data_IF_177300279904
#
_entry.id   IF_177300279904
#
_cell.length_a   1.000
_cell.length_b   1.000
_cell.length_c   1.000
_cell.angle_alpha   90.00
_cell.angle_beta   90.00
_cell.angle_gamma   90.00
#
_symmetry.space_group_name_H-M   'P 1'
#
loop_
_entity.id
_entity.type
_entity.pdbx_description
1 polymer ?
#
# COMPACT_ATOMS: atom_id res chain seq x y z
N UNK A 1 -14.93 -1.44 -5.61
CA UNK A 1 -14.47 -1.27 -6.89
C UNK A 1 -13.24 -1.55 -7.35
N UNK A 2 -12.69 -1.85 -8.51
CA UNK A 2 -11.92 -2.53 -9.39
C UNK A 2 -10.64 -1.55 -9.22
N UNK A 3 -9.63 -1.66 -8.71
CA UNK A 3 -8.39 -0.68 -8.46
C UNK A 3 -7.94 -1.32 -9.86
N UNK A 4 -7.29 -0.38 -10.81
CA UNK A 4 -6.52 -0.12 -11.62
C UNK A 4 -5.21 -0.71 -11.28
N UNK A 5 -4.51 -2.18 -11.72
CA UNK A 5 -3.28 -2.17 -11.41
C UNK A 5 -1.96 -1.82 -12.61
N UNK A 6 -0.73 -1.91 -11.76
CA UNK A 6 0.63 -1.87 -12.67
C UNK A 6 0.70 -3.19 -13.90
N UNK A 7 0.73 -2.78 -14.97
CA UNK A 7 1.26 -3.95 -15.45
C UNK A 7 1.77 -5.37 -15.25
N UNK A 8 1.50 -6.44 -15.59
CA UNK A 8 2.63 -7.59 -14.87
C UNK A 8 3.89 -7.46 -14.30
N UNK A 9 4.51 -6.97 -15.86
CA UNK A 9 6.11 -6.55 -15.54
C UNK A 9 6.92 -6.11 -14.65
N UNK A 10 6.03 -4.49 -14.44
CA UNK A 10 6.25 -3.62 -13.11
C UNK A 10 5.87 -4.25 -11.69
N UNK A 11 4.99 -5.26 -11.83
CA UNK A 11 4.93 -6.10 -10.78
C UNK A 11 5.71 -6.81 -10.55
N UNK A 12 6.22 -7.48 -11.25
CA UNK A 12 7.05 -8.42 -11.07
C UNK A 12 8.87 -7.48 -10.52
N UNK A 13 8.67 -6.15 -10.97
CA UNK A 13 9.98 -5.74 -10.80
C UNK A 13 9.94 -4.88 -9.00
N UNK A 14 8.70 -4.45 -8.78
CA UNK A 14 8.12 -4.12 -7.40
C UNK A 14 8.75 -5.09 -6.42
N UNK A 15 8.07 -6.19 -7.05
CA UNK A 15 7.84 -8.04 -6.40
C UNK A 15 9.22 -8.16 -5.59
N UNK A 16 9.88 -8.22 -7.16
CA UNK A 16 11.96 -8.33 -6.57
C UNK A 16 12.68 -7.29 -5.78
N UNK A 17 11.83 -5.93 -6.05
CA UNK A 17 13.02 -4.96 -4.99
C UNK A 17 12.34 -4.94 -3.82
N UNK A 18 11.29 -5.64 -3.98
CA UNK A 18 10.23 -5.56 -2.00
C UNK A 18 11.72 -7.24 -1.12
N UNK A 19 11.21 -7.95 -2.20
CA UNK A 19 12.09 -9.26 -1.70
C UNK A 19 13.86 -8.95 -1.52
N UNK A 20 14.49 -8.49 -2.16
CA UNK A 20 15.63 -7.89 -2.22
C UNK A 20 15.63 -7.10 -0.94
N UNK A 21 14.86 -5.98 -0.40
CA UNK A 21 14.60 -4.92 0.92
C UNK A 21 14.74 -6.27 1.96
N UNK A 22 13.59 -7.39 1.61
CA UNK A 22 13.44 -8.04 2.40
C UNK A 22 14.46 -8.96 3.00
N UNK A 23 15.18 -9.23 2.33
CA UNK A 23 16.22 -10.66 2.26
C UNK A 23 17.68 -9.58 2.85
N UNK A 24 17.75 -8.47 2.27
CA UNK A 24 19.55 -7.92 1.99
C UNK A 24 19.32 -6.69 2.70
N UNK A 25 18.24 -6.45 3.20
CA UNK A 25 18.42 -4.75 3.64
C UNK A 25 18.79 -3.94 3.16
N UNK A 26 18.19 -3.84 1.69
CA UNK A 26 18.77 -2.75 1.25
C UNK A 26 17.85 -1.52 1.29
N UNK A 27 18.16 -0.23 1.44
CA UNK A 27 16.51 0.46 1.44
C UNK A 27 16.06 1.26 0.41
N UNK A 28 17.14 1.84 -0.43
CA UNK A 28 16.93 1.58 -1.27
C UNK A 28 16.19 1.15 -2.90
N UNK A 29 15.89 -0.19 -2.60
CA UNK A 29 14.86 -1.46 -4.16
C UNK A 29 13.36 -1.09 -2.71
N UNK A 30 13.67 -0.85 -1.40
CA UNK A 30 11.87 -0.78 -0.88
C UNK A 30 11.71 0.91 -1.49
N UNK A 31 12.79 1.98 -1.78
CA UNK A 31 12.38 3.29 -1.88
C UNK A 31 12.05 3.16 -3.56
N UNK A 32 12.17 2.58 -4.44
CA UNK A 32 12.49 2.67 -5.78
C UNK A 32 10.98 1.69 -5.69
N UNK A 33 10.53 0.43 -5.19
CA UNK A 33 9.45 -0.34 -5.61
C UNK A 33 8.09 0.62 -5.20
N UNK A 34 8.22 1.64 -3.90
CA UNK A 34 7.41 2.34 -3.38
C UNK A 34 7.12 3.48 -4.41
N UNK A 35 8.32 3.96 -5.28
CA UNK A 35 8.35 5.18 -5.65
C UNK A 35 7.13 4.44 -7.61
N UNK A 36 7.68 3.69 -7.73
CA UNK A 36 6.81 2.54 -9.03
C UNK A 36 5.57 2.72 -8.91
N UNK A 37 5.34 2.06 -7.27
CA UNK A 37 3.70 2.21 -7.06
C UNK A 37 3.03 3.58 -7.60
N UNK A 38 3.73 4.77 -6.53
CA UNK A 38 3.13 6.04 -6.30
C UNK A 38 3.06 6.74 -7.80
N UNK A 39 4.34 6.48 -8.61
CA UNK A 39 3.95 6.89 -10.20
C UNK A 39 3.18 6.26 -10.71
N UNK A 40 2.57 5.22 -10.70
CA UNK A 40 1.55 4.46 -11.55
C UNK A 40 0.40 5.29 -11.08
N UNK A 41 0.21 5.21 -9.91
CA UNK A 41 -1.43 5.73 -9.75
C UNK A 41 -0.87 7.93 -9.08
N UNK A 42 0.07 7.65 -9.94
CA UNK A 42 0.11 9.82 -9.77
C UNK A 42 -0.12 10.15 -8.38
N UNK A 43 0.71 9.34 -7.16
CA UNK A 43 0.57 10.01 -5.95
C UNK A 43 2.36 10.46 -5.27
N UNK A 44 2.44 11.46 -4.13
CA UNK A 44 3.28 11.70 -3.81
C UNK A 44 3.47 10.47 -3.08
N UNK A 45 4.83 10.32 -2.80
CA UNK A 45 5.81 9.69 -1.88
C UNK A 45 5.34 8.97 -0.06
N UNK A 46 4.70 8.24 0.52
CA UNK A 46 3.65 8.08 1.50
C UNK A 46 4.79 8.43 2.60
N UNK A 47 4.78 8.87 3.60
CA UNK A 47 5.79 8.92 4.63
C UNK A 47 5.94 7.68 5.05
N UNK A 48 7.04 6.52 5.16
CA UNK A 48 7.36 5.38 5.96
C UNK A 48 7.97 5.27 7.22
N UNK A 49 6.91 4.73 8.28
CA UNK A 49 7.91 4.76 9.42
C UNK A 49 7.77 3.25 10.33
N UNK A 50 8.89 2.67 10.18
CA UNK A 50 9.11 1.49 10.60
C UNK A 50 9.03 0.96 12.28
N UNK A 51 8.71 0.42 12.43
CA UNK A 51 8.49 -0.25 14.23
C UNK A 51 8.55 -1.48 14.21
N UNK A 52 9.64 -1.61 15.26
CA UNK A 52 9.88 -3.32 15.94
C UNK A 52 8.68 -4.37 16.27
N UNK A 53 7.52 -3.60 17.05
CA UNK A 53 5.98 -4.75 16.77
C UNK A 53 5.19 -3.36 17.00
N UNK A 54 4.10 -4.07 16.09
CA UNK A 54 2.88 -3.17 16.27
C UNK A 54 1.58 -4.04 16.94
N UNK A 55 1.87 -3.45 18.32
CA UNK A 55 0.97 -4.27 19.61
C UNK A 55 -0.71 -4.22 19.40
N UNK A 56 -0.92 -3.29 18.38
CA UNK A 56 -2.37 -3.03 17.89
C UNK A 56 -3.56 -4.02 17.54
N UNK A 57 -3.17 -5.37 18.45
CA UNK A 57 -4.53 -6.25 19.12
C UNK A 57 -3.89 -6.99 17.36
N UNK A 58 -3.99 -6.48 16.13
CA UNK A 58 -4.82 -7.59 14.73
C UNK A 58 -3.90 -7.32 13.61
N UNK A 59 -2.94 -5.71 13.57
CA UNK A 59 -2.43 -5.49 12.51
C UNK A 59 -1.12 -5.05 12.43
N UNK A 60 -0.42 -5.90 11.19
CA UNK A 60 0.81 -6.02 11.36
C UNK A 60 1.47 -4.67 10.49
N UNK A 61 0.50 -3.62 10.10
CA UNK A 61 0.76 -2.45 9.30
C UNK A 61 -0.39 -1.82 9.46
N UNK A 62 0.16 0.01 9.25
CA UNK A 62 -0.98 0.99 9.52
C UNK A 62 -1.29 1.97 8.49
N UNK A 63 -1.89 2.56 8.01
CA UNK A 63 -2.04 3.83 6.83
C UNK A 63 -2.69 4.61 7.46
N UNK A 64 -2.59 5.33 7.35
CA UNK A 64 -3.07 7.30 8.17
C UNK A 64 -3.40 7.99 7.06
N UNK A 65 -4.55 8.93 7.24
CA UNK A 65 -5.74 9.67 6.27
C UNK A 65 -4.31 10.94 5.59
N UNK A 66 -3.69 10.90 6.81
CA UNK A 66 -2.61 11.85 6.28
C UNK A 66 -1.15 11.15 5.62
N UNK A 67 -1.56 10.14 5.28
CA UNK A 67 -0.52 9.49 3.68
C UNK A 67 0.91 8.81 4.57
N UNK A 68 0.75 8.87 6.07
CA UNK A 68 1.61 8.25 6.76
C UNK A 68 1.44 6.57 6.64
N UNK A 69 2.71 6.06 6.75
CA UNK A 69 2.00 4.50 6.67
C UNK A 69 3.23 3.76 7.46
N UNK A 70 2.62 3.26 8.70
CA UNK A 70 3.49 2.39 9.59
C UNK A 70 3.55 1.01 9.21
N UNK A 71 4.85 0.40 9.45
CA UNK A 71 5.36 -1.28 8.96
C UNK A 71 6.05 -1.41 9.48
N UNK A 72 5.53 -2.68 10.26
CA UNK A 72 6.72 -4.18 10.90
C UNK A 72 8.08 -3.98 9.94
N UNK A 73 9.21 -3.50 10.55
CA UNK A 73 10.67 -3.65 9.97
C UNK A 73 10.47 -5.51 9.32
N UNK A 74 11.54 -5.66 8.71
CA UNK A 74 11.52 -7.31 7.91
C UNK A 74 12.58 -7.78 8.45
N UNK A 75 13.55 -7.20 9.21
CA UNK A 75 14.23 -8.10 10.04
C UNK A 75 13.44 -8.35 11.45
N UNK A 76 12.69 -7.41 12.24
CA UNK A 76 11.61 -7.81 13.08
C UNK A 76 10.47 -8.84 13.11
N UNK A 77 10.17 -8.26 11.77
CA UNK A 77 9.57 -9.77 11.17
C UNK A 77 9.73 -11.24 10.91
N UNK A 78 10.85 -11.02 10.39
CA UNK A 78 11.61 -12.64 10.61
C UNK A 78 11.43 -13.55 11.55
N UNK A 79 12.13 -12.15 12.80
CA UNK A 79 11.92 -13.21 14.54
C UNK A 79 10.53 -13.45 15.10
N UNK A 80 9.15 -13.11 14.09
CA UNK A 80 8.16 -13.53 14.80
C UNK A 80 7.54 -14.72 14.64
N UNK A 81 6.84 -14.95 15.63
CA UNK A 81 6.47 -16.49 15.90
C UNK A 81 5.47 -16.97 14.80
N UNK A 82 4.46 -15.77 14.07
CA UNK A 82 2.85 -16.68 13.54
C UNK A 82 3.09 -15.91 12.18
N UNK A 83 3.54 -14.89 11.75
CA UNK A 83 4.01 -14.01 10.67
C UNK A 83 5.49 -13.41 10.15
N UNK A 84 6.06 -14.65 9.57
CA UNK A 84 7.55 -14.59 9.52
C UNK A 84 7.94 -14.41 8.05
N UNK A 85 7.26 -15.17 7.49
CA UNK A 85 7.30 -15.24 5.69
C UNK A 85 7.56 -13.66 4.87
N UNK A 86 8.61 -13.78 4.21
CA UNK A 86 8.62 -12.76 2.84
C UNK A 86 7.30 -12.76 2.54
N UNK A 87 6.86 -13.44 1.77
CA UNK A 87 5.47 -13.30 1.17
C UNK A 87 4.48 -12.63 1.96
N UNK A 88 3.72 -12.73 3.15
CA UNK A 88 3.06 -12.14 4.00
C UNK A 88 3.78 -10.89 4.30
N UNK A 89 5.23 -10.52 4.44
CA UNK A 89 5.67 -9.31 4.94
C UNK A 89 5.37 -8.25 3.69
N UNK A 90 5.50 -8.60 2.60
CA UNK A 90 4.93 -7.79 1.10
C UNK A 90 3.87 -7.87 0.97
N UNK A 91 3.21 -8.91 1.23
CA UNK A 91 1.33 -9.10 0.97
C UNK A 91 1.10 -7.83 1.98
N UNK A 92 2.11 -7.41 3.38
CA UNK A 92 1.56 -6.37 4.31
C UNK A 92 1.61 -5.30 3.65
N UNK A 93 2.74 -4.48 2.73
CA UNK A 93 2.95 -3.34 2.34
C UNK A 93 2.02 -3.33 1.61
N UNK A 94 1.95 -4.01 0.19
CA UNK A 94 1.05 -4.04 -0.82
C UNK A 94 -0.72 -4.19 0.37
N UNK A 95 -1.25 -4.23 0.85
CA UNK A 95 -2.41 -4.17 1.70
C UNK A 95 -1.93 -2.43 1.95
N UNK A 96 -1.09 -1.96 3.08
CA UNK A 96 -1.11 -0.81 3.08
C UNK A 96 -0.99 0.05 2.42
N UNK A 97 -0.17 0.18 1.06
CA UNK A 97 -0.04 0.76 -0.14
C UNK A 97 -1.44 0.63 -0.73
N UNK A 98 -2.51 -0.28 -0.83
CA UNK A 98 -3.45 -0.08 -1.26
C UNK A 98 -4.77 1.07 -0.51
N UNK A 99 -3.88 0.86 0.69
CA UNK A 99 -5.13 1.85 2.01
C UNK A 99 -4.53 3.01 1.42
N UNK A 100 -3.84 3.48 1.23
CA UNK A 100 -3.08 4.89 0.99
C UNK A 100 -3.22 5.08 -0.32
N UNK A 101 -3.80 4.33 -1.36
CA UNK A 101 -3.99 4.83 -2.97
C UNK A 101 -5.24 4.87 -2.86
N UNK A 102 -5.91 3.98 -2.12
CA UNK A 102 -7.75 4.44 -1.29
C UNK A 102 -7.78 6.09 -1.09
N UNK A 103 -6.95 6.55 0.25
CA UNK A 103 -6.91 7.84 1.34
C UNK A 103 -6.77 8.77 0.17
N UNK A 104 -5.26 8.71 -0.52
CA UNK A 104 -4.35 9.72 -1.24
C UNK A 104 -5.57 9.88 -2.52
N UNK A 105 -6.64 9.08 -3.33
CA UNK A 105 -7.47 9.37 -4.52
C UNK A 105 -8.88 10.34 -4.14
N UNK A 106 -8.78 10.89 -3.06
CA UNK A 106 -10.60 11.53 -2.99
C UNK A 106 -11.09 12.47 -3.73
N UNK A 107 -10.44 12.63 -4.59
CA UNK A 107 -11.20 13.14 -5.31
C UNK A 107 -11.62 12.56 -6.54
N UNK A 108 -11.13 11.58 -7.33
CA UNK A 108 -11.62 11.06 -8.17
C UNK A 108 -12.53 9.93 -7.40
N UNK A 109 -12.50 9.68 -6.26
CA UNK A 109 -13.48 9.25 -5.16
C UNK A 109 -14.98 9.37 -5.19
N UNK A 110 -14.66 11.15 -5.07
CA UNK A 110 -15.93 12.20 -5.08
C UNK A 110 -16.31 12.16 -5.60
N UNK A 111 -15.66 12.58 -6.94
CA UNK A 111 -15.99 12.53 -8.26
C UNK A 111 -17.26 11.47 -8.95
N UNK A 112 -16.44 10.05 -8.87
CA UNK A 112 -17.26 8.98 -8.84
C UNK A 112 -18.64 8.51 -8.13
N UNK A 113 -18.36 9.09 -6.94
CA UNK A 113 -19.55 8.95 -5.80
C UNK A 113 -20.66 9.84 -6.30
N UNK A 114 -20.39 11.07 -6.56
CA UNK A 114 -21.30 11.89 -7.12
C UNK A 114 -21.82 11.36 -8.60
N UNK A 115 -21.08 11.58 -9.51
CA UNK A 115 -21.78 10.65 -10.96
C UNK A 115 -22.72 9.42 -10.49
N UNK A 116 -22.56 8.73 -9.56
CA UNK A 116 -23.10 7.26 -9.54
C UNK A 116 -24.66 7.41 -8.69
N UNK A 117 -24.61 8.54 -7.89
CA UNK A 117 -25.31 9.03 -6.47
C UNK A 117 -26.43 9.79 -7.41
N UNK A 118 -25.96 10.61 -8.54
CA UNK A 118 -26.84 11.12 -9.87
C UNK A 118 -27.13 10.18 -10.45
N UNK A 119 -26.76 9.43 -11.14
CA UNK A 119 -26.92 8.76 -12.12
C UNK A 119 -28.27 8.09 -11.75
N UNK A 120 -29.58 8.28 -13.33
CA UNK A 120 -30.43 7.64 -12.91
C UNK A 120 -32.04 8.08 -11.65
N UNK A 121 -31.21 9.05 -11.51
CA UNK A 121 -32.69 10.42 -10.25
C UNK A 121 -32.80 11.10 -11.54
N UNK A 122 -32.75 11.73 -12.73
CA UNK A 122 -33.24 12.60 -13.31
C UNK A 122 -34.65 12.09 -14.19
N UNK A 123 -35.19 10.95 -13.27
CA UNK A 123 -36.55 10.59 -13.50
C UNK A 123 -37.66 11.31 -12.55
N UNK A 124 -37.41 12.04 -11.38
CA UNK A 124 -38.11 12.63 -10.60
C UNK A 124 -38.63 13.79 -11.57
N UNK A 125 -39.73 13.74 -12.10
CA UNK A 125 -40.92 14.57 -12.04
C UNK A 125 -41.88 14.58 -11.68
#
# INVERSE_FOLDING_TARGET
MRMILPPLKERRVIDRLLSSFFLEYKPQDFKKAIAALCRFYNLKMPKIEWFEYIDWGKTAGKTYENGQIYLVHPENWKNGRKYNTERRWINMVYHEMGHYVFWADAENKADMFAARMARGLNNHK
#
